data_IF_620989584615
#
_entry.id   IF_620989584615
#
_cell.length_a   1.000
_cell.length_b   1.000
_cell.length_c   1.000
_cell.angle_alpha   90.00
_cell.angle_beta   90.00
_cell.angle_gamma   90.00
#
_symmetry.space_group_name_H-M   'P 1'
#
loop_
_entity.id
_entity.type
_entity.pdbx_description
1 polymer ?
#
# COMPACT_ATOMS: atom_id res chain seq x y z
N UNK A 1 -17.01 16.09 -4.79
CA UNK A 1 -15.15 15.94 -4.85
C UNK A 1 -15.34 16.56 -6.89
N UNK A 2 -15.28 17.84 -6.97
CA UNK A 2 -15.00 18.37 -8.34
C UNK A 2 -14.96 19.98 -7.66
N UNK A 3 -14.92 20.86 -6.50
CA UNK A 3 -14.90 21.93 -6.44
C UNK A 3 -13.65 22.89 -6.58
N UNK A 4 -12.34 21.71 -6.68
CA UNK A 4 -11.00 22.58 -6.37
C UNK A 4 -10.57 22.20 -7.87
N UNK A 5 -11.15 21.57 -9.03
CA UNK A 5 -10.87 21.15 -10.18
C UNK A 5 -10.98 22.74 -11.42
N UNK A 6 -12.12 23.39 -11.06
CA UNK A 6 -12.57 24.42 -11.47
C UNK A 6 -11.70 25.74 -11.97
N UNK A 7 -11.00 25.71 -10.89
CA UNK A 7 -9.71 26.72 -11.24
C UNK A 7 -8.88 26.48 -12.45
N UNK A 8 -8.44 25.10 -12.76
CA UNK A 8 -7.83 25.13 -13.99
C UNK A 8 -7.91 25.82 -15.33
N UNK A 9 -9.57 25.70 -15.48
CA UNK A 9 -10.03 26.42 -16.81
C UNK A 9 -9.77 27.97 -16.69
N UNK A 10 -9.90 28.55 -15.23
CA UNK A 10 -9.17 29.78 -15.02
C UNK A 10 -8.22 30.44 -15.26
N UNK A 11 -7.02 29.65 -15.41
CA UNK A 11 -5.43 29.82 -15.95
C UNK A 11 -4.85 30.50 -17.06
N UNK A 12 -4.44 31.41 -17.00
CA UNK A 12 -4.05 32.01 -18.46
C UNK A 12 -3.27 30.22 -19.74
N UNK A 13 -3.79 30.64 -20.65
CA UNK A 13 -2.78 29.65 -21.67
C UNK A 13 -2.05 29.47 -21.71
N UNK A 14 -1.08 30.87 -21.66
CA UNK A 14 0.56 30.89 -21.31
C UNK A 14 0.82 29.79 -19.92
N UNK A 15 0.45 30.43 -19.05
CA UNK A 15 0.93 29.49 -18.00
C UNK A 15 0.70 27.83 -17.80
N UNK A 16 -0.06 27.54 -18.23
CA UNK A 16 -0.38 26.21 -18.49
C UNK A 16 0.46 25.64 -19.52
N UNK A 17 0.85 26.09 -20.77
CA UNK A 17 1.60 25.78 -21.85
C UNK A 17 3.00 25.83 -20.90
N UNK A 18 3.36 26.89 -20.48
CA UNK A 18 4.89 26.66 -19.53
C UNK A 18 4.89 25.68 -18.54
N UNK A 19 3.83 25.27 -18.11
CA UNK A 19 3.67 24.15 -16.72
C UNK A 19 4.12 23.14 -17.89
N UNK A 20 3.06 22.45 -18.49
CA UNK A 20 3.21 21.42 -19.71
C UNK A 20 4.60 21.37 -20.66
N UNK A 21 5.27 22.26 -21.06
CA UNK A 21 6.85 22.41 -21.49
C UNK A 21 8.03 22.41 -20.47
N UNK A 22 7.16 22.45 -18.89
CA UNK A 22 8.41 21.86 -18.05
C UNK A 22 8.74 20.48 -18.00
N UNK A 23 7.05 20.12 -18.00
CA UNK A 23 7.50 18.38 -17.51
C UNK A 23 8.23 17.85 -18.62
N UNK A 24 8.16 18.51 -20.05
CA UNK A 24 9.02 18.09 -21.06
C UNK A 24 10.40 18.18 -20.85
N UNK A 25 10.88 19.38 -20.28
CA UNK A 25 12.30 19.75 -20.13
C UNK A 25 13.00 18.59 -19.15
N UNK A 26 11.81 18.38 -18.18
CA UNK A 26 12.38 17.02 -17.70
C UNK A 26 12.57 15.47 -17.59
N UNK A 27 12.01 15.08 -18.94
CA UNK A 27 12.19 14.16 -19.91
C UNK A 27 10.78 13.05 -19.60
N UNK A 28 10.10 13.93 -19.69
CA UNK A 28 8.34 13.31 -19.47
C UNK A 28 7.67 13.73 -21.21
N UNK A 29 7.40 12.45 -22.17
CA UNK A 29 6.82 13.08 -23.40
C UNK A 29 5.49 13.63 -23.38
N UNK A 30 4.77 13.60 -24.11
CA UNK A 30 2.64 13.96 -24.30
C UNK A 30 2.30 13.02 -23.55
N UNK A 31 2.81 11.43 -23.82
CA UNK A 31 1.59 10.53 -23.40
C UNK A 31 1.74 10.49 -21.91
N UNK A 32 2.99 10.33 -20.85
CA UNK A 32 2.77 10.43 -19.50
C UNK A 32 2.12 11.43 -19.08
N UNK A 33 2.50 12.78 -19.50
CA UNK A 33 1.81 14.17 -19.05
C UNK A 33 0.47 14.46 -19.08
N UNK A 34 -0.02 13.48 -20.22
CA UNK A 34 -1.31 13.44 -20.56
C UNK A 34 -1.76 12.24 -18.80
N UNK A 35 -1.22 11.26 -18.88
CA UNK A 35 -1.77 10.22 -18.21
C UNK A 35 -1.36 10.45 -16.52
N UNK A 36 -0.38 11.25 -16.28
CA UNK A 36 -0.08 12.09 -15.33
C UNK A 36 -1.47 13.38 -14.82
N UNK A 37 -1.79 13.88 -15.52
CA UNK A 37 -2.77 15.12 -15.40
C UNK A 37 -4.17 14.14 -15.42
N UNK A 38 -4.41 13.47 -15.76
CA UNK A 38 -5.62 12.24 -15.91
C UNK A 38 -5.70 11.67 -14.41
N UNK A 39 -4.79 11.89 -13.12
CA UNK A 39 -4.94 11.27 -12.26
C UNK A 39 -4.63 12.35 -10.87
N UNK A 40 -3.78 13.16 -11.67
CA UNK A 40 -3.23 14.36 -10.77
C UNK A 40 -3.50 15.56 -11.18
N UNK A 41 -4.68 15.96 -11.66
CA UNK A 41 -5.39 17.11 -12.18
C UNK A 41 -4.86 18.60 -11.52
N UNK A 42 -4.45 18.64 -10.16
CA UNK A 42 -3.54 19.37 -9.12
C UNK A 42 -2.02 19.89 -10.18
N UNK A 43 -1.30 18.73 -10.42
CA UNK A 43 -0.28 19.59 -10.96
C UNK A 43 -0.15 20.28 -12.25
N UNK A 44 -1.38 20.94 -12.76
CA UNK A 44 -1.65 21.77 -13.54
C UNK A 44 -2.64 22.80 -13.11
N UNK A 45 -2.57 22.77 -11.56
CA UNK A 45 -3.87 23.64 -11.20
C UNK A 45 -3.78 23.95 -9.52
N UNK A 46 -2.09 24.39 -9.37
CA UNK A 46 -1.91 24.98 -7.90
C UNK A 46 -2.22 26.23 -7.79
N UNK A 47 -3.36 26.41 -6.91
CA UNK A 47 -3.06 28.27 -6.76
C UNK A 47 -1.72 28.47 -5.81
N UNK A 48 -1.55 29.47 -5.03
CA UNK A 48 -0.33 29.78 -4.14
C UNK A 48 -0.33 28.96 -3.28
N UNK A 49 -1.56 28.68 -2.47
CA UNK A 49 -1.52 27.67 -1.49
C UNK A 49 -1.46 26.37 -1.35
N UNK A 50 -1.63 25.48 -2.70
CA UNK A 50 -1.33 24.54 -3.43
C UNK A 50 -0.05 23.96 -3.69
N UNK A 51 0.69 25.40 -4.09
CA UNK A 51 1.92 25.14 -5.16
C UNK A 51 3.05 24.22 -4.45
N UNK A 52 3.09 24.25 -2.62
CA UNK A 52 4.07 23.21 -2.10
C UNK A 52 3.47 21.83 -2.56
N UNK A 53 2.11 21.39 -2.29
CA UNK A 53 1.41 20.10 -2.78
C UNK A 53 2.07 19.44 -4.17
N UNK A 54 1.94 20.72 -4.80
CA UNK A 54 2.03 20.18 -6.34
C UNK A 54 3.34 19.97 -6.95
N UNK A 55 4.48 20.85 -6.13
CA UNK A 55 5.89 20.37 -5.82
C UNK A 55 6.27 19.72 -5.60
N UNK A 56 5.65 18.97 -4.51
CA UNK A 56 6.16 17.50 -3.74
C UNK A 56 5.41 16.10 -5.07
N UNK A 57 4.20 16.45 -5.57
CA UNK A 57 3.77 15.51 -5.76
C UNK A 57 4.28 15.25 -7.22
N UNK A 58 4.87 16.43 -7.97
CA UNK A 58 6.07 16.98 -9.13
C UNK A 58 7.04 16.01 -8.95
N UNK A 59 7.82 16.90 -7.89
CA UNK A 59 9.42 15.44 -7.38
C UNK A 59 8.95 14.83 -7.12
N UNK A 60 8.09 13.93 -6.70
CA UNK A 60 8.28 12.30 -6.19
C UNK A 60 7.90 11.95 -7.35
N UNK A 61 6.86 12.11 -8.45
CA UNK A 61 6.76 11.55 -10.27
C UNK A 61 7.84 11.92 -11.33
N UNK A 62 8.70 12.95 -10.94
CA UNK A 62 9.55 13.08 -11.40
C UNK A 62 11.34 12.15 -10.89
N UNK A 63 10.76 12.21 -9.86
CA UNK A 63 12.55 11.27 -9.03
C UNK A 63 12.17 9.71 -9.63
N UNK A 64 10.67 9.26 -9.30
CA UNK A 64 10.23 8.19 -9.39
C UNK A 64 10.51 7.72 -11.03
N UNK A 65 9.74 8.28 -11.92
CA UNK A 65 9.95 7.68 -13.36
C UNK A 65 11.04 8.12 -14.09
N UNK A 66 12.32 8.91 -13.56
CA UNK A 66 13.34 9.57 -14.26
C UNK A 66 14.52 8.83 -13.52
N UNK A 67 14.75 9.59 -12.13
CA UNK A 67 15.65 8.92 -11.57
C UNK A 67 15.85 7.58 -11.05
N UNK A 68 14.74 7.09 -10.69
CA UNK A 68 14.35 5.52 -10.63
C UNK A 68 13.76 4.87 -11.93
N UNK A 69 14.00 5.31 -13.40
CA UNK A 69 13.82 4.73 -14.17
C UNK A 69 12.48 3.97 -14.57
N UNK A 70 11.05 4.67 -13.57
CA UNK A 70 10.08 3.74 -13.66
C UNK A 70 9.43 3.92 -15.45
N UNK A 71 9.91 5.20 -15.96
CA UNK A 71 9.51 5.44 -17.19
C UNK A 71 9.22 4.55 -18.39
N UNK A 72 10.77 3.27 -18.27
CA UNK A 72 11.05 2.26 -19.05
C UNK A 72 10.32 1.27 -18.97
N UNK A 73 9.58 1.24 -17.80
CA UNK A 73 8.69 0.42 -17.31
C UNK A 73 7.30 0.19 -17.68
N UNK A 74 6.84 1.53 -17.99
CA UNK A 74 5.04 2.02 -18.56
C UNK A 74 5.45 1.32 -20.05
N UNK A 75 4.30 1.20 -20.15
CA UNK A 75 4.09 0.98 -22.07
C UNK A 75 3.51 2.38 -22.47
N UNK A 76 4.53 2.64 -23.76
CA UNK A 76 4.15 3.92 -24.19
C UNK A 76 2.67 4.57 -24.84
N UNK A 77 1.94 4.37 -23.77
CA UNK A 77 0.01 4.55 -24.00
C UNK A 77 -0.43 5.32 -22.73
N UNK A 78 -1.45 6.58 -23.31
CA UNK A 78 -1.56 7.24 -21.88
C UNK A 78 -2.51 6.35 -21.20
N UNK A 79 -3.41 4.98 -21.66
CA UNK A 79 -3.80 3.86 -20.17
C UNK A 79 -3.09 3.52 -19.37
N UNK A 80 -1.46 2.82 -19.67
CA UNK A 80 -0.65 2.33 -18.88
C UNK A 80 -0.11 3.34 -17.93
N UNK A 81 0.21 4.67 -18.45
CA UNK A 81 0.46 5.88 -17.34
C UNK A 81 -0.56 6.03 -16.65
N UNK A 82 -1.77 5.95 -16.91
CA UNK A 82 -3.00 6.48 -15.93
C UNK A 82 -3.17 5.32 -14.67
N UNK A 83 -3.07 4.17 -15.19
CA UNK A 83 -2.82 2.94 -14.37
C UNK A 83 -1.65 2.67 -13.42
N UNK A 84 -0.46 3.30 -13.41
CA UNK A 84 0.68 3.35 -13.17
C UNK A 84 0.69 4.63 -12.30
N UNK A 85 -0.01 5.81 -12.25
CA UNK A 85 -0.26 6.91 -11.11
C UNK A 85 -1.21 6.80 -10.32
N UNK A 86 -2.69 6.09 -11.26
CA UNK A 86 -3.34 4.93 -9.98
C UNK A 86 -3.11 4.26 -8.75
N UNK A 87 -1.82 3.88 -9.43
CA UNK A 87 -0.94 2.78 -8.29
C UNK A 87 -0.54 3.80 -7.31
N UNK A 88 0.14 4.77 -7.63
CA UNK A 88 1.14 5.71 -7.34
C UNK A 88 -0.35 6.25 -6.13
N UNK A 89 -1.12 7.39 -6.62
CA UNK A 89 -2.30 7.57 -5.58
C UNK A 89 -3.00 6.90 -4.40
N UNK A 90 -2.96 5.47 -4.71
CA UNK A 90 -3.24 4.60 -3.49
C UNK A 90 -2.50 4.93 -2.57
N UNK A 91 -1.46 5.15 -2.33
CA UNK A 91 -0.32 5.38 -1.32
C UNK A 91 -0.67 6.74 -0.51
N UNK A 92 -0.84 7.56 -1.46
CA UNK A 92 -1.37 9.35 -1.18
C UNK A 92 -2.69 9.22 -0.66
N UNK A 93 -3.70 8.35 -0.79
CA UNK A 93 -4.53 8.10 -0.44
C UNK A 93 -4.93 7.42 1.16
N UNK A 94 -3.87 6.68 1.40
CA UNK A 94 -3.61 5.53 2.50
C UNK A 94 -2.63 7.15 3.27
N UNK A 95 -2.16 8.06 3.11
CA UNK A 95 -1.56 9.43 4.12
C UNK A 95 -0.01 9.52 3.91
N UNK A 96 -0.02 8.37 3.13
CA UNK A 96 1.76 8.40 2.54
C UNK A 96 2.36 10.20 2.12
N UNK A 97 3.14 10.67 2.52
CA UNK A 97 3.47 12.41 2.92
C UNK A 97 3.74 12.50 1.38
N UNK A 98 3.67 13.06 0.85
CA UNK A 98 3.76 13.79 -1.05
C UNK A 98 5.03 14.40 -0.76
N UNK A 99 6.13 14.08 -1.43
CA UNK A 99 7.45 15.19 -1.29
C UNK A 99 8.54 14.13 -0.35
N UNK A 100 8.38 13.29 0.30
CA UNK A 100 8.81 11.99 1.46
C UNK A 100 8.98 10.49 0.94
N UNK A 101 8.34 10.42 -0.35
CA UNK A 101 8.13 8.94 -0.66
C UNK A 101 8.97 8.15 -1.78
N UNK A 102 9.49 9.33 -2.35
CA UNK A 102 10.01 9.49 -3.76
C UNK A 102 11.06 8.29 -3.66
N UNK A 103 12.10 7.79 -2.17
CA UNK A 103 12.94 7.27 -2.01
C UNK A 103 12.75 5.47 -1.99
N UNK A 104 11.27 5.56 -1.19
CA UNK A 104 10.98 4.34 -0.94
C UNK A 104 9.87 3.85 -1.92
N UNK A 105 9.12 4.65 -2.60
CA UNK A 105 8.73 4.30 -4.03
C UNK A 105 9.22 3.73 -4.71
N UNK A 106 10.70 4.73 -5.25
CA UNK A 106 11.81 4.46 -6.34
C UNK A 106 12.62 2.88 -5.76
N UNK A 107 12.73 2.22 -5.05
CA UNK A 107 13.35 1.14 -4.44
C UNK A 107 11.93 0.06 -4.44
N UNK A 108 10.96 0.14 -4.63
CA UNK A 108 9.76 -0.24 -4.63
C UNK A 108 8.94 -0.31 -6.15
N UNK A 109 9.96 0.47 -7.39
CA UNK A 109 8.97 0.97 -8.23
C UNK A 109 8.28 -0.51 -9.12
N UNK A 110 9.08 -1.73 -8.79
CA UNK A 110 8.64 -3.06 -9.74
C UNK A 110 6.77 -3.33 -9.16
N UNK A 111 6.74 -2.85 -7.66
CA UNK A 111 5.13 -2.98 -6.86
C UNK A 111 4.29 -1.94 -7.91
N UNK A 112 4.46 -0.66 -9.06
CA UNK A 112 3.62 -0.35 -9.59
C UNK A 112 3.82 -0.59 -10.70
N UNK A 113 4.41 -1.72 -11.64
CA UNK A 113 4.43 -2.58 -12.53
C UNK A 113 3.76 -3.32 -11.96
N UNK A 114 4.40 -4.61 -11.63
CA UNK A 114 3.67 -6.00 -11.75
C UNK A 114 2.53 -6.00 -10.73
N UNK A 115 1.97 -5.13 -10.04
CA UNK A 115 0.64 -5.63 -8.95
C UNK A 115 -0.81 -4.72 -9.97
N UNK A 116 -1.96 -5.17 -9.90
CA UNK A 116 -2.84 -4.55 -10.14
C UNK A 116 -3.12 -3.24 -9.40
N UNK A 117 -4.08 -2.69 -9.64
CA UNK A 117 -4.15 -1.74 -8.02
C UNK A 117 -5.25 -1.92 -7.48
N UNK A 118 -5.92 -2.90 -7.57
CA UNK A 118 -6.99 -3.47 -6.86
C UNK A 118 -6.28 -4.46 -5.82
N UNK A 119 -5.15 -5.21 -6.05
CA UNK A 119 -4.25 -5.98 -5.27
C UNK A 119 -3.73 -4.98 -4.19
N UNK A 120 -3.36 -3.82 -4.42
CA UNK A 120 -2.42 -3.28 -3.62
C UNK A 120 -3.69 -2.63 -2.83
N UNK A 121 -5.14 -2.03 -3.34
CA UNK A 121 -6.15 -1.35 -1.95
C UNK A 121 -6.63 -2.82 -1.04
N UNK A 122 -6.81 -3.76 -2.02
CA UNK A 122 -7.36 -5.10 -1.09
C UNK A 122 -6.11 -5.48 0.62
N UNK A 123 -4.88 -5.38 -0.26
CA UNK A 123 -3.84 -5.29 0.47
C UNK A 123 -3.56 -4.18 1.80
N UNK A 124 -3.67 -3.16 0.75
CA UNK A 124 -3.72 -1.86 2.18
C UNK A 124 -4.84 -1.82 3.37
N UNK A 125 -6.24 -2.03 3.03
CA UNK A 125 -7.59 -2.76 3.57
C UNK A 125 -7.17 -3.41 4.86
N UNK A 126 -6.52 -5.08 4.16
CA UNK A 126 -6.47 -5.82 4.91
C UNK A 126 -5.13 -5.77 6.69
N UNK A 127 -4.22 -4.45 6.65
CA UNK A 127 -3.87 -4.20 7.18
C UNK A 127 -4.53 -2.72 8.32
N UNK A 128 -5.09 -2.05 7.69
CA UNK A 128 -5.86 -1.21 7.72
C UNK A 128 -6.92 -1.33 9.05
N UNK A 129 -7.28 -2.40 8.95
CA UNK A 129 -8.52 -3.32 9.75
C UNK A 129 -7.51 -3.53 10.89
N UNK A 130 -6.31 -3.58 11.42
CA UNK A 130 -5.38 -3.93 12.39
C UNK A 130 -5.92 -2.55 13.45
N UNK A 131 -5.93 -1.47 13.02
CA UNK A 131 -6.36 0.04 13.36
C UNK A 131 -5.26 1.00 13.72
N UNK A 132 -3.93 0.36 12.78
CA UNK A 132 -2.53 1.00 12.64
C UNK A 132 -2.99 2.38 11.51
N UNK A 133 -1.68 3.51 11.99
CA UNK A 133 -1.72 4.21 10.68
C UNK A 133 -2.13 3.74 10.00
N UNK A 134 -2.58 4.45 9.00
CA UNK A 134 -2.56 4.13 7.48
C UNK A 134 -1.31 4.31 6.70
N UNK A 135 -0.79 5.67 6.70
CA UNK A 135 0.43 5.80 6.32
C UNK A 135 1.65 4.27 6.76
N UNK A 136 1.40 4.09 7.70
CA UNK A 136 2.64 3.00 8.23
C UNK A 136 2.32 1.45 7.62
N UNK A 137 0.92 1.34 7.05
CA UNK A 137 0.37 0.57 6.22
C UNK A 137 1.00 0.97 5.07
N UNK A 138 0.98 1.75 3.84
CA UNK A 138 1.14 2.19 2.70
C UNK A 138 2.95 1.58 2.81
N UNK A 139 3.34 2.73 3.95
CA UNK A 139 5.22 2.36 4.06
C UNK A 139 5.30 0.52 3.93
N UNK A 140 4.69 -0.04 5.03
CA UNK A 140 4.34 -1.70 5.02
C UNK A 140 4.74 -2.34 3.50
N UNK A 141 3.72 -1.98 2.97
CA UNK A 141 3.50 -2.22 1.61
C UNK A 141 4.60 -1.87 0.60
N UNK A 142 4.88 -0.95 0.56
CA UNK A 142 5.92 -0.37 -0.37
C UNK A 142 7.77 -1.28 0.03
N UNK A 143 7.54 -1.52 1.53
CA UNK A 143 9.08 -1.66 1.82
C UNK A 143 9.15 -3.56 2.37
N UNK A 144 7.72 -4.29 2.35
CA UNK A 144 7.32 -5.25 2.41
C UNK A 144 6.83 -5.69 0.71
N UNK A 145 7.29 -6.10 -0.28
CA UNK A 145 6.44 -6.30 -1.48
C UNK A 145 6.05 -7.76 -1.66
N UNK A 146 6.94 -8.57 -0.89
CA UNK A 146 6.58 -9.87 -1.01
C UNK A 146 4.73 -10.03 -0.25
N UNK A 147 4.58 -9.26 0.81
CA UNK A 147 3.06 -9.67 1.07
C UNK A 147 2.06 -9.33 -0.16
N UNK A 148 1.91 -8.77 -1.10
CA UNK A 148 1.37 -8.93 -2.11
C UNK A 148 1.14 -9.72 -2.78
N UNK A 149 1.87 -11.03 -2.95
CA UNK A 149 2.13 -12.22 -3.43
C UNK A 149 1.06 -13.37 -2.49
N UNK A 150 1.09 -13.00 -1.11
CA UNK A 150 0.43 -13.67 -0.68
C UNK A 150 -0.95 -13.70 -0.38
N UNK A 151 -1.45 -15.13 -0.41
CA UNK A 151 -2.87 -14.98 -0.14
C UNK A 151 -3.91 -14.51 1.27
N UNK A 152 -4.11 -13.60 1.34
CA UNK A 152 -4.83 -13.10 2.46
C UNK A 152 -6.36 -13.36 2.39
N UNK A 153 -7.57 -13.81 1.78
CA UNK A 153 -8.46 -13.73 1.75
C UNK A 153 -9.09 -15.53 1.80
N UNK A 154 -8.84 -16.32 1.31
CA UNK A 154 -9.20 -17.58 1.30
C UNK A 154 -8.94 -18.27 2.12
N UNK A 155 -7.37 -18.12 2.54
CA UNK A 155 -6.86 -19.18 3.35
C UNK A 155 -7.23 -19.58 4.78
N UNK A 156 -7.60 -20.82 5.22
CA UNK A 156 -8.39 -21.09 6.53
C UNK A 156 -6.51 -21.13 7.36
N UNK A 157 -7.02 -20.46 8.82
CA UNK A 157 -5.46 -20.30 9.64
C UNK A 157 -5.98 -21.23 10.74
N UNK A 158 -5.57 -21.56 11.73
CA UNK A 158 -5.38 -21.83 13.31
C UNK A 158 -4.87 -20.79 14.39
N UNK A 159 -5.69 -19.47 14.74
CA UNK A 159 -5.18 -18.60 15.56
C UNK A 159 -4.40 -18.90 16.55
N UNK A 160 -4.16 -19.96 17.55
CA UNK A 160 -2.51 -20.81 17.98
C UNK A 160 -1.44 -21.14 16.99
N UNK A 161 -1.90 -21.72 16.27
CA UNK A 161 -1.10 -22.54 14.91
C UNK A 161 -0.32 -20.92 13.97
N UNK A 162 -1.08 -19.45 13.82
CA UNK A 162 -0.70 -18.86 13.39
C UNK A 162 -0.05 -18.01 14.20
N UNK A 163 0.40 -17.78 15.62
CA UNK A 163 1.29 -17.21 16.43
C UNK A 163 2.18 -18.24 17.22
N UNK A 164 2.03 -19.43 17.20
CA UNK A 164 2.93 -19.74 17.03
C UNK A 164 4.51 -20.04 15.56
N UNK A 165 3.61 -20.18 14.61
CA UNK A 165 4.24 -20.02 13.39
C UNK A 165 5.15 -18.16 12.97
N UNK A 166 4.49 -17.61 13.52
CA UNK A 166 5.16 -15.86 14.29
C UNK A 166 5.78 -15.99 15.14
N UNK A 167 6.45 -16.99 15.71
CA UNK A 167 7.70 -16.88 16.64
C UNK A 167 6.79 -16.61 17.95
N UNK A 168 5.88 -16.87 18.42
CA UNK A 168 5.75 -16.65 19.72
C UNK A 168 5.56 -17.84 20.85
N UNK A 169 6.40 -17.71 21.81
CA UNK A 169 7.00 -18.58 22.59
C UNK A 169 5.79 -19.07 23.28
N UNK A 170 5.76 -20.92 24.14
CA UNK A 170 5.29 -21.21 24.07
C UNK A 170 4.09 -20.80 25.50
N UNK A 171 4.97 -19.63 26.72
CA UNK A 171 4.36 -19.64 27.43
C UNK A 171 3.55 -17.87 27.44
N UNK A 172 3.74 -17.56 26.52
CA UNK A 172 3.03 -16.40 25.75
C UNK A 172 1.62 -17.15 25.17
N UNK A 173 1.88 -17.69 24.06
CA UNK A 173 0.62 -18.80 24.01
C UNK A 173 -0.51 -19.22 24.95
N UNK A 174 0.19 -19.79 25.72
CA UNK A 174 -0.54 -20.39 26.88
C UNK A 174 -1.27 -19.21 27.73
N UNK A 175 -0.86 -18.13 28.16
CA UNK A 175 -1.07 -17.17 28.65
C UNK A 175 -2.18 -16.33 27.73
N UNK A 176 -2.52 -16.35 26.45
CA UNK A 176 -3.09 -15.97 25.30
C UNK A 176 -4.50 -17.20 25.10
N UNK A 177 -3.89 -18.55 25.56
CA UNK A 177 -5.02 -19.03 25.36
C UNK A 177 -6.20 -19.19 26.74
N UNK A 178 -5.13 -18.98 27.82
CA UNK A 178 -6.06 -18.88 29.03
C UNK A 178 -6.92 -17.47 29.19
N UNK A 179 -6.26 -16.22 28.72
CA UNK A 179 -7.35 -15.16 28.62
C UNK A 179 -8.14 -15.07 27.32
N UNK A 180 -8.05 -15.05 26.32
CA UNK A 180 -8.90 -15.10 25.11
C UNK A 180 -9.57 -16.49 24.61
N UNK A 181 -10.01 -17.34 25.46
CA UNK A 181 -10.70 -18.84 25.20
C UNK A 181 -11.30 -18.98 24.05
N UNK A 182 -12.29 -17.51 24.05
CA UNK A 182 -13.96 -17.52 23.19
C UNK A 182 -12.86 -16.88 22.10
N UNK A 183 -11.71 -17.03 21.10
CA UNK A 183 -10.88 -16.04 20.10
C UNK A 183 -10.20 -17.21 19.34
N UNK A 184 -10.06 -18.10 20.41
CA UNK A 184 -9.15 -19.60 19.95
C UNK A 184 -9.79 -20.26 18.88
N UNK A 185 -9.49 -21.03 17.47
CA UNK A 185 -10.02 -22.03 16.93
C UNK A 185 -9.66 -21.77 15.16
N UNK A 186 -10.24 -22.24 14.61
CA UNK A 186 -10.29 -21.93 13.08
C UNK A 186 -10.48 -20.58 12.88
N UNK A 187 -9.95 -19.81 11.94
CA UNK A 187 -10.88 -18.72 11.09
C UNK A 187 -10.35 -18.61 9.48
N UNK A 188 -10.78 -17.70 9.21
CA UNK A 188 -10.46 -17.07 7.77
C UNK A 188 -9.37 -16.14 7.65
N UNK A 189 -8.34 -16.51 7.00
CA UNK A 189 -7.08 -15.28 7.09
C UNK A 189 -7.80 -13.55 6.61
N UNK A 190 -9.01 -13.69 5.85
CA UNK A 190 -9.51 -12.47 5.85
C UNK A 190 -9.45 -11.67 7.06
N UNK A 191 -10.14 -12.29 8.12
CA UNK A 191 -10.34 -12.13 9.72
C UNK A 191 -9.25 -11.89 10.21
N UNK A 192 -8.03 -12.73 10.12
CA UNK A 192 -6.80 -12.52 10.99
C UNK A 192 -6.28 -10.99 11.70
N UNK A 193 -6.57 -9.52 10.89
CA UNK A 193 -6.81 -8.53 11.63
C UNK A 193 -7.82 -8.28 12.90
N UNK A 194 -8.73 -8.32 12.60
CA UNK A 194 -9.69 -8.10 13.57
C UNK A 194 -9.66 -9.60 15.04
N UNK A 195 -9.28 -11.04 14.37
CA UNK A 195 -8.57 -11.89 15.52
C UNK A 195 -7.47 -10.88 16.41
N UNK A 196 -6.94 -10.50 15.94
CA UNK A 196 -5.59 -10.14 16.49
C UNK A 196 -6.03 -8.91 17.40
N UNK A 197 -6.77 -8.02 16.93
CA UNK A 197 -7.52 -6.82 17.68
C UNK A 197 -7.97 -7.48 19.06
N UNK A 198 -8.77 -8.30 18.93
CA UNK A 198 -9.42 -8.95 19.56
C UNK A 198 -8.83 -9.66 20.96
N UNK A 199 -7.31 -10.47 20.20
CA UNK A 199 -6.54 -10.31 21.08
C UNK A 199 -5.44 -9.59 22.04
N UNK A 200 -5.93 -8.49 21.42
CA UNK A 200 -5.13 -6.99 21.59
C UNK A 200 -3.40 -7.49 21.44
N UNK A 201 -3.58 -8.05 20.53
CA UNK A 201 -1.78 -8.20 19.81
C UNK A 201 -1.75 -7.57 18.63
N UNK A 202 -2.62 -6.76 17.80
CA UNK A 202 -2.77 -5.72 16.62
C UNK A 202 -1.30 -5.08 16.52
N UNK A 203 -1.11 -4.68 17.61
CA UNK A 203 0.52 -4.07 17.18
C UNK A 203 1.80 -4.40 17.13
N UNK A 204 1.30 -5.74 17.57
CA UNK A 204 2.52 -7.01 18.05
C UNK A 204 2.72 -7.65 16.57
N UNK A 205 1.49 -7.95 16.30
CA UNK A 205 1.55 -8.41 14.61
C UNK A 205 1.96 -7.81 13.36
N UNK A 206 1.46 -6.54 13.54
CA UNK A 206 2.03 -5.47 12.64
C UNK A 206 3.18 -5.12 12.83
N UNK A 207 3.90 -5.52 13.84
CA UNK A 207 5.38 -5.27 14.08
C UNK A 207 6.36 -6.34 13.73
N UNK A 208 5.64 -7.44 13.59
CA UNK A 208 6.02 -8.99 12.85
C UNK A 208 6.20 -8.49 11.69
N UNK A 209 5.27 -8.06 10.72
CA UNK A 209 5.19 -7.88 9.21
C UNK A 209 6.14 -6.79 8.69
N UNK A 210 6.43 -5.58 9.61
CA UNK A 210 7.38 -4.75 9.42
C UNK A 210 8.98 -5.28 9.85
N UNK A 211 9.17 -6.14 10.48
CA UNK A 211 10.25 -6.00 11.11
C UNK A 211 11.02 -7.83 10.56
N UNK A 212 10.20 -8.03 9.27
CA UNK A 212 10.93 -9.38 9.05
C UNK A 212 10.24 -10.57 8.68
N UNK A 213 8.91 -10.54 9.39
CA UNK A 213 8.69 -12.07 9.88
C UNK A 213 7.39 -11.90 9.13
N UNK A 214 7.45 -10.86 8.01
CA UNK A 214 6.12 -11.37 7.07
C UNK A 214 6.08 -12.32 6.20
N UNK A 215 7.45 -12.74 5.91
CA UNK A 215 7.62 -13.82 5.21
C UNK A 215 6.98 -15.15 5.72
N UNK A 216 6.90 -15.59 7.18
CA UNK A 216 5.93 -16.32 7.82
C UNK A 216 4.79 -16.46 7.25
N UNK A 217 3.91 -15.39 6.95
CA UNK A 217 2.55 -15.26 6.81
C UNK A 217 2.24 -16.39 5.43
N UNK A 218 3.12 -16.48 4.79
CA UNK A 218 3.64 -16.89 3.25
C UNK A 218 3.43 -18.26 3.24
N UNK A 219 4.07 -18.62 3.98
CA UNK A 219 4.61 -19.98 4.38
C UNK A 219 3.78 -20.84 5.29
N UNK A 220 2.60 -20.01 5.85
CA UNK A 220 1.76 -21.35 6.86
C UNK A 220 0.59 -21.63 6.44
N UNK A 221 1.19 -22.50 6.63
CA UNK A 221 0.02 -24.09 6.35
C UNK A 221 -0.89 -24.68 7.32
N UNK A 222 -1.84 -25.23 7.48
CA UNK A 222 -2.72 -26.02 8.23
C UNK A 222 -2.00 -27.17 8.49
N UNK A 223 -0.87 -27.86 8.64
CA UNK A 223 -0.64 -29.03 8.85
C UNK A 223 -1.05 -29.76 9.83
N UNK A 224 -1.77 -30.62 9.04
CA UNK A 224 -3.20 -31.70 9.54
C UNK A 224 -4.45 -31.63 10.73
N UNK A 225 -5.18 -31.75 10.02
CA UNK A 225 -6.48 -31.28 10.29
C UNK A 225 -6.74 -31.88 11.92
N UNK A 226 -6.49 -32.95 12.12
CA UNK A 226 -6.25 -33.49 13.65
C UNK A 226 -5.28 -32.88 14.71
N UNK A 227 -4.26 -32.27 14.74
CA UNK A 227 -3.73 -31.97 15.50
C UNK A 227 -3.97 -30.48 16.71
N UNK A 228 -4.61 -29.36 15.54
CA UNK A 228 -5.47 -28.41 15.71
C UNK A 228 -6.62 -28.68 16.61
N UNK A 229 -7.17 -29.20 16.43
CA UNK A 229 -9.10 -30.04 17.08
C UNK A 229 -8.08 -29.85 18.56
N UNK A 230 -8.96 -28.61 19.07
CA UNK A 230 -9.39 -28.64 20.43
C UNK A 230 -10.31 -29.80 20.79
N UNK A 231 -9.54 -30.89 21.28
CA UNK A 231 -10.22 -31.84 21.79
C UNK A 231 -11.83 -32.19 22.90
N UNK A 232 -12.12 -31.23 22.90
CA UNK A 232 -13.30 -30.74 24.05
C UNK A 232 -14.22 -29.81 23.54
N UNK A 233 -14.95 -30.33 22.66
CA UNK A 233 -16.51 -29.67 22.27
C UNK A 233 -17.30 -30.70 22.52
#
# INVERSE_FOLDING_TARGET
MYREEVSIFSKDPSELSKMLHGFKEHGFDSVSVIGICLVFPQVLGGGPEMRGEVDSVWGDLRKLCIDFDLVNFVEGNVDAWVEVCRKIRVFYDFGCEKGKMEEVMGRSKITFVKYPKEVLVKKAEFFARLGVNKSDVGLLLLERREILDFDLEDQVISVLGILKHLRMNETQLKAVAQEYPYVLGRNKMANLPHVMRALDLHEWFFNQMRFGNHHLLGTYFIGNPNKDLDKDY
#
